data_IF_513363447217
#
_entry.id   IF_513363447217
#
_cell.length_a   1.000
_cell.length_b   1.000
_cell.length_c   1.000
_cell.angle_alpha   90.00
_cell.angle_beta   90.00
_cell.angle_gamma   90.00
#
_symmetry.space_group_name_H-M   'P 1'
#
loop_
_entity.id
_entity.type
_entity.pdbx_description
1 polymer ?
#
# COMPACT_ATOMS: atom_id res chain seq x y z
N UNK A 1 10.15 -1.76 -9.55
CA UNK A 1 9.13 -2.99 -10.22
C UNK A 1 8.09 -3.27 -9.62
N UNK A 2 6.63 -3.01 -9.56
CA UNK A 2 5.74 -3.65 -9.30
C UNK A 2 5.66 -5.57 -9.83
N UNK A 3 5.36 -6.11 -8.10
CA UNK A 3 5.40 -7.30 -8.61
C UNK A 3 4.07 -8.12 -8.19
N UNK A 4 3.85 -9.23 -8.41
CA UNK A 4 2.49 -9.92 -7.62
C UNK A 4 1.46 -9.57 -8.69
N UNK A 5 0.33 -9.55 -8.03
CA UNK A 5 -0.92 -9.57 -8.59
C UNK A 5 -1.70 -8.09 -8.79
N UNK A 6 -0.53 -6.96 -8.40
CA UNK A 6 -1.03 -5.82 -8.39
C UNK A 6 -0.08 -5.35 -10.52
N UNK A 7 0.94 -6.23 -10.47
CA UNK A 7 1.11 -6.11 -11.90
C UNK A 7 -0.27 -6.36 -13.27
N UNK A 8 -0.85 -7.45 -12.86
CA UNK A 8 -2.35 -7.81 -13.51
C UNK A 8 -3.39 -6.68 -13.57
N UNK A 9 -3.11 -5.96 -12.67
CA UNK A 9 -4.22 -4.98 -12.55
C UNK A 9 -3.73 -3.93 -13.96
N UNK A 10 -2.43 -3.21 -14.18
CA UNK A 10 -2.23 -2.02 -14.69
C UNK A 10 -2.15 -3.03 -16.35
N UNK A 11 -2.40 -4.17 -16.66
CA UNK A 11 -2.26 -5.04 -18.24
C UNK A 11 -3.22 -5.01 -18.17
N UNK A 12 -4.31 -5.67 -17.95
CA UNK A 12 -5.77 -6.50 -18.20
C UNK A 12 -6.71 -5.12 -18.10
N UNK A 13 -7.29 -4.62 -17.84
CA UNK A 13 -8.29 -3.47 -17.39
C UNK A 13 -9.81 -4.29 -16.96
N UNK A 14 -9.52 -5.23 -16.51
CA UNK A 14 -10.88 -5.79 -15.84
C UNK A 14 -9.92 -6.29 -14.62
N UNK A 15 -11.40 -6.41 -13.45
CA UNK A 15 -11.66 -6.75 -12.17
C UNK A 15 -11.44 -8.39 -11.53
N UNK A 16 -10.44 -8.88 -11.98
CA UNK A 16 -9.99 -9.88 -11.07
C UNK A 16 -9.33 -10.01 -9.76
N UNK A 17 -10.18 -9.73 -8.83
CA UNK A 17 -9.86 -9.87 -7.34
C UNK A 17 -9.10 -8.44 -6.97
N UNK A 18 -9.69 -7.70 -6.67
CA UNK A 18 -8.66 -6.10 -6.18
C UNK A 18 -7.98 -7.00 -4.73
N UNK A 19 -6.38 -7.19 -4.57
CA UNK A 19 -5.75 -7.97 -3.86
C UNK A 19 -5.27 -6.31 -3.21
N UNK A 20 -5.61 -6.22 -1.74
CA UNK A 20 -5.49 -5.34 -1.19
C UNK A 20 -3.92 -4.81 -0.72
N UNK A 21 -3.39 -5.89 -1.27
CA UNK A 21 -2.15 -6.23 -0.85
C UNK A 21 -1.14 -6.12 -2.18
N UNK A 22 0.35 -5.16 -1.50
CA UNK A 22 1.10 -4.64 -2.77
C UNK A 22 2.62 -4.89 -2.60
N UNK A 23 3.41 -5.90 -3.58
CA UNK A 23 4.62 -6.66 -3.15
C UNK A 23 5.50 -5.89 -4.26
N UNK A 24 6.27 -5.26 -3.05
CA UNK A 24 7.63 -4.75 -3.21
C UNK A 24 8.91 -5.02 -3.41
N UNK A 25 9.77 -5.06 -3.89
CA UNK A 25 11.39 -5.88 -3.82
C UNK A 25 12.08 -4.79 -2.96
N UNK A 26 12.43 -5.25 -2.18
CA UNK A 26 13.41 -4.34 -0.89
C UNK A 26 14.07 -4.64 -1.35
N UNK A 27 15.34 -3.38 -1.95
CA UNK A 27 17.10 -3.37 -1.54
C UNK A 27 17.18 -2.30 -0.92
N UNK A 28 18.62 -2.68 -0.01
CA UNK A 28 18.70 -1.83 0.48
C UNK A 28 18.55 -2.32 2.34
N UNK A 29 18.83 -1.80 3.56
CA UNK A 29 18.57 -2.11 4.66
C UNK A 29 17.15 -2.36 5.18
N UNK A 30 16.47 -3.34 5.52
CA UNK A 30 14.92 -3.44 5.61
C UNK A 30 14.91 -2.89 7.37
N UNK A 31 15.27 -1.75 7.79
CA UNK A 31 14.82 -1.40 8.92
C UNK A 31 13.83 -1.14 8.58
N UNK A 32 12.70 -2.37 9.82
CA UNK A 32 11.37 -1.54 10.20
C UNK A 32 10.96 0.11 10.36
N UNK A 33 11.58 0.63 11.35
CA UNK A 33 11.04 1.86 11.63
C UNK A 33 11.65 2.76 10.34
N UNK A 34 12.49 2.92 9.65
CA UNK A 34 12.81 3.59 8.62
C UNK A 34 11.47 3.42 7.35
N UNK A 35 11.76 2.40 7.53
CA UNK A 35 10.33 1.86 6.31
C UNK A 35 8.82 2.12 6.80
N UNK A 36 8.76 1.91 8.01
CA UNK A 36 7.23 3.05 8.63
C UNK A 36 7.42 4.15 8.28
N UNK A 37 8.98 4.95 8.52
CA UNK A 37 8.37 6.67 8.60
C UNK A 37 8.45 6.88 7.12
N UNK A 38 9.42 6.05 5.70
CA UNK A 38 9.15 5.90 4.24
C UNK A 38 7.70 6.09 3.82
N UNK A 39 6.92 5.25 4.59
CA UNK A 39 5.76 5.12 3.99
C UNK A 39 4.58 6.17 4.54
N UNK A 40 4.84 6.58 5.78
CA UNK A 40 4.29 7.57 6.63
C UNK A 40 4.21 9.23 5.33
N UNK A 41 5.38 8.94 5.25
CA UNK A 41 5.62 10.09 3.82
C UNK A 41 4.86 10.42 2.66
N UNK A 42 5.04 9.05 2.13
CA UNK A 42 4.52 8.45 1.13
C UNK A 42 2.50 9.06 1.38
N UNK A 43 2.02 8.17 2.57
CA UNK A 43 0.62 8.23 2.69
C UNK A 43 0.13 9.92 2.52
N UNK A 44 1.17 10.79 2.90
CA UNK A 44 1.29 12.26 2.94
C UNK A 44 0.95 13.07 1.51
N UNK A 45 1.20 12.11 0.60
CA UNK A 45 1.80 12.98 -0.74
C UNK A 45 -0.20 13.24 -1.08
N UNK A 46 -0.37 14.19 -1.56
CA UNK A 46 -1.54 14.91 -1.79
C UNK A 46 -1.57 14.06 -3.54
N UNK A 47 -2.67 13.70 -3.69
CA UNK A 47 -2.81 13.85 -5.23
C UNK A 47 -3.95 14.25 -5.55
N UNK A 48 -4.34 13.92 -6.76
CA UNK A 48 -5.70 14.30 -7.18
C UNK A 48 -6.75 13.12 -6.42
N UNK A 49 -7.60 13.80 -5.99
CA UNK A 49 -9.03 12.92 -5.04
C UNK A 49 -9.35 11.52 -5.82
N UNK A 50 -8.88 10.95 -5.70
CA UNK A 50 -9.50 9.56 -6.05
C UNK A 50 -10.09 8.78 -5.35
N UNK A 51 -10.70 9.75 -3.94
CA UNK A 51 -11.78 8.78 -3.07
C UNK A 51 -11.41 8.47 -2.22
N UNK A 52 -9.85 8.63 -1.86
CA UNK A 52 -9.01 7.49 -0.64
C UNK A 52 -8.29 8.28 0.09
N UNK A 53 -8.29 8.73 1.27
CA UNK A 53 -7.77 9.70 2.31
C UNK A 53 -6.86 8.03 3.24
N UNK A 54 -5.49 8.08 3.22
CA UNK A 54 -4.81 7.52 3.72
C UNK A 54 -4.77 8.02 5.22
N UNK A 55 -4.75 7.27 6.84
CA UNK A 55 -4.25 7.70 7.39
C UNK A 55 -2.68 7.12 8.34
N UNK A 56 -2.02 8.09 7.63
CA UNK A 56 -0.29 8.07 7.85
C UNK A 56 -0.20 7.52 9.88
N UNK A 57 -1.30 8.22 10.77
CA UNK A 57 -1.20 7.81 11.99
C UNK A 57 -0.98 6.56 12.28
N UNK A 58 -2.07 5.26 11.35
CA UNK A 58 -2.09 4.50 11.47
C UNK A 58 -1.41 3.46 10.81
N UNK A 59 -0.33 3.69 10.17
CA UNK A 59 0.45 3.13 9.80
C UNK A 59 1.77 2.40 11.06
N UNK A 60 1.48 0.82 10.61
CA UNK A 60 2.55 0.08 11.34
C UNK A 60 3.42 -0.59 10.53
N UNK A 61 4.48 -0.65 11.02
CA UNK A 61 5.54 -1.57 10.47
C UNK A 61 5.84 -3.23 11.17
N UNK A 62 5.24 -4.54 10.40
CA UNK A 62 6.07 -5.65 11.31
C UNK A 62 7.12 -6.29 10.89
N UNK A 63 7.83 -7.13 11.01
CA UNK A 63 8.95 -7.94 10.84
C UNK A 63 7.99 -9.54 10.41
N UNK A 64 8.09 -10.00 9.35
CA UNK A 64 7.29 -11.35 9.09
C UNK A 64 8.58 -12.51 9.71
N UNK A 65 8.61 -12.48 10.90
CA UNK A 65 9.05 -13.97 11.04
C UNK A 65 8.20 -15.27 10.88
N UNK A 66 9.28 -15.92 10.93
CA UNK A 66 9.18 -17.56 10.77
C UNK A 66 8.68 -18.10 9.84
N UNK A 67 9.35 -19.48 9.72
CA UNK A 67 9.53 -20.58 8.94
C UNK A 67 8.93 -20.70 7.63
N UNK A 68 8.93 -19.60 7.18
CA UNK A 68 8.63 -19.03 5.89
C UNK A 68 9.62 -18.72 4.89
N UNK A 69 10.32 -19.33 4.00
CA UNK A 69 11.09 -18.76 2.98
C UNK A 69 11.61 -17.44 2.81
N UNK A 70 10.79 -16.46 3.34
CA UNK A 70 10.56 -15.21 3.07
C UNK A 70 10.97 -14.01 3.91
N UNK A 71 12.08 -13.73 4.21
CA UNK A 71 12.76 -12.31 5.00
C UNK A 71 12.11 -11.08 4.33
N UNK A 72 11.34 -10.07 4.97
CA UNK A 72 10.35 -9.05 5.03
C UNK A 72 9.89 -8.13 5.56
N UNK A 73 9.14 -7.20 5.73
CA UNK A 73 8.54 -6.29 6.43
C UNK A 73 6.97 -6.17 5.89
N UNK A 74 6.23 -6.25 6.74
CA UNK A 74 4.44 -6.09 6.85
C UNK A 74 4.68 -4.71 7.16
N UNK A 75 3.75 -3.72 6.10
CA UNK A 75 3.61 -2.85 6.48
C UNK A 75 1.60 -2.56 6.13
N UNK A 76 1.28 -2.09 7.06
CA UNK A 76 -0.11 -1.40 7.02
C UNK A 76 -0.69 0.01 7.57
N UNK A 77 -1.49 0.10 6.65
CA UNK A 77 -2.57 1.30 7.13
C UNK A 77 -3.86 1.39 6.73
N UNK A 78 -4.62 2.57 7.70
CA UNK A 78 -6.16 2.58 6.98
C UNK A 78 -5.99 3.49 6.33
N UNK A 79 -7.34 3.19 5.62
CA UNK A 79 -8.04 4.61 4.94
C UNK A 79 -9.21 4.67 4.85
N UNK A 80 -9.82 5.87 4.70
CA UNK A 80 -11.15 6.21 4.72
C UNK A 80 -11.70 6.97 3.25
N UNK A 81 -12.78 6.41 2.81
CA UNK A 81 -13.00 6.46 1.26
C UNK A 81 -14.45 7.28 1.72
N UNK A 82 -13.82 8.66 0.89
CA UNK A 82 -14.93 9.81 0.56
C UNK A 82 -16.07 9.00 -0.13
N UNK A 83 -17.25 8.67 -0.23
CA UNK A 83 -18.50 8.21 -0.25
C UNK A 83 -18.42 9.09 -2.50
N UNK A 84 -19.07 8.57 -3.20
CA UNK A 84 -19.26 9.54 -4.20
C UNK A 84 -19.82 10.48 -4.45
N UNK A 85 -18.49 11.35 -5.24
CA UNK A 85 -18.59 12.44 -5.04
C UNK A 85 -20.22 13.12 -5.91
N UNK A 86 -20.82 13.31 -4.97
CA UNK A 86 -22.84 13.75 -5.35
C UNK A 86 -22.32 15.17 -6.39
N UNK A 87 -22.04 14.79 -7.62
CA UNK A 87 -22.13 16.28 -8.66
C UNK A 87 -23.63 15.85 -8.76
N UNK A 88 -24.08 17.28 -8.81
CA UNK A 88 -25.70 17.36 -9.18
C UNK A 88 -25.33 17.97 -10.28
N UNK A 89 -26.65 16.94 -11.17
CA UNK A 89 -26.35 17.19 -12.91
C UNK A 89 -27.82 16.66 -12.68
#
# INVERSE_FOLDING_TARGET
MLKGASLFLVWKGQNYRVTRDADLPGFGNPDVEQLADLFREICRVEFQSDGVIYLPESLSAEEIREDQVYDGVRITCRYAQSGPDSTPG
#
